data_IF_616128173568
#
_entry.id   IF_616128173568
#
_cell.length_a   1.000
_cell.length_b   1.000
_cell.length_c   1.000
_cell.angle_alpha   90.00
_cell.angle_beta   90.00
_cell.angle_gamma   90.00
#
_symmetry.space_group_name_H-M   'P 1'
#
loop_
_entity.id
_entity.type
_entity.pdbx_description
1 polymer ?
#
# COMPACT_ATOMS: atom_id res chain seq x y z
N UNK A 1 -22.96 4.71 -15.23
CA UNK A 1 -22.57 5.38 -16.18
C UNK A 1 -21.92 6.50 -15.60
N UNK A 2 -20.80 6.96 -15.96
CA UNK A 2 -20.14 8.12 -15.18
C UNK A 2 -20.74 9.42 -15.63
N UNK A 3 -21.34 10.37 -14.40
CA UNK A 3 -21.70 11.44 -14.56
C UNK A 3 -20.68 12.44 -14.58
N UNK A 4 -20.74 13.58 -15.22
CA UNK A 4 -19.92 14.53 -15.08
C UNK A 4 -20.53 15.80 -15.28
N UNK A 5 -19.66 16.31 -13.85
CA UNK A 5 -20.88 17.54 -13.59
C UNK A 5 -19.49 19.15 -13.77
N UNK A 6 -20.42 19.65 -14.26
CA UNK A 6 -19.43 20.97 -14.99
C UNK A 6 -19.93 22.49 -14.30
N UNK A 7 -19.18 23.43 -13.62
CA UNK A 7 -20.18 24.31 -13.29
C UNK A 7 -19.98 25.96 -14.30
N UNK A 8 -20.49 26.57 -14.41
CA UNK A 8 -20.53 28.08 -15.27
C UNK A 8 -19.84 28.68 -14.82
N UNK A 9 -19.66 28.78 -12.90
CA UNK A 9 -19.56 29.71 -11.93
C UNK A 9 -17.64 29.64 -11.70
N UNK A 10 -17.57 28.31 -12.48
CA UNK A 10 -15.42 27.94 -12.09
C UNK A 10 -15.28 28.25 -13.20
N UNK A 11 -14.38 28.79 -14.09
CA UNK A 11 -13.65 28.97 -15.03
C UNK A 11 -12.60 27.56 -14.98
N UNK A 12 -12.45 27.06 -14.36
CA UNK A 12 -11.12 26.10 -14.32
C UNK A 12 -12.46 24.59 -15.03
N UNK A 13 -13.49 24.48 -14.53
CA UNK A 13 -14.48 24.03 -14.61
C UNK A 13 -15.29 24.25 -16.20
N UNK A 14 -15.17 24.81 -16.20
CA UNK A 14 -15.29 24.88 -17.68
C UNK A 14 -14.73 24.40 -18.96
N UNK A 15 -13.27 25.36 -18.75
CA UNK A 15 -12.69 24.60 -19.36
C UNK A 15 -11.65 23.24 -20.12
N UNK A 16 -12.13 22.16 -18.90
CA UNK A 16 -11.78 20.93 -18.61
C UNK A 16 -13.57 20.60 -18.94
N UNK A 17 -14.67 21.16 -18.84
CA UNK A 17 -15.35 20.25 -19.74
C UNK A 17 -15.32 21.27 -21.13
N UNK A 18 -15.01 22.03 -21.72
CA UNK A 18 -14.56 22.20 -22.79
C UNK A 18 -13.93 21.53 -23.76
N UNK A 19 -12.45 20.80 -22.82
CA UNK A 19 -11.67 19.78 -23.07
C UNK A 19 -12.37 18.92 -23.30
N UNK A 20 -13.21 18.21 -22.05
CA UNK A 20 -14.08 16.73 -22.49
C UNK A 20 -14.88 16.76 -23.83
N UNK A 21 -15.75 17.74 -24.45
CA UNK A 21 -16.16 17.93 -25.36
C UNK A 21 -15.60 17.54 -26.75
N UNK A 22 -14.26 18.58 -26.28
CA UNK A 22 -13.06 18.11 -27.85
C UNK A 22 -12.93 16.71 -27.88
N UNK A 23 -12.73 15.73 -26.71
CA UNK A 23 -12.02 14.54 -26.46
C UNK A 23 -13.35 13.49 -26.67
N UNK A 24 -13.37 12.95 -27.76
CA UNK A 24 -13.95 11.98 -28.15
C UNK A 24 -15.36 12.32 -29.09
N UNK A 25 -16.42 11.38 -29.07
CA UNK A 25 -17.71 11.82 -30.18
C UNK A 25 -18.85 11.92 -29.29
N UNK A 26 -19.19 13.05 -29.04
CA UNK A 26 -20.24 13.54 -28.24
C UNK A 26 -21.38 13.88 -28.48
N UNK A 27 -22.59 13.38 -28.33
CA UNK A 27 -24.07 13.53 -28.56
C UNK A 27 -25.08 14.61 -27.79
N UNK A 28 -24.81 15.69 -28.60
CA UNK A 28 -26.16 16.43 -27.96
C UNK A 28 -27.18 15.87 -27.89
N UNK A 29 -27.82 16.83 -26.47
CA UNK A 29 -29.38 15.93 -26.37
C UNK A 29 -29.55 16.91 -25.49
N UNK A 30 -31.19 17.10 -25.03
CA UNK A 30 -31.82 17.93 -24.59
C UNK A 30 -32.97 17.60 -23.11
N UNK A 31 -33.10 18.20 -21.75
CA UNK A 31 -33.75 18.13 -20.79
C UNK A 31 -34.48 19.13 -20.62
N UNK A 32 -35.22 18.88 -21.00
CA UNK A 32 -36.54 20.16 -20.44
C UNK A 32 -37.60 19.99 -19.31
N UNK A 33 -36.82 18.84 -18.27
CA UNK A 33 -37.63 18.72 -17.19
C UNK A 33 -37.45 19.00 -16.07
N UNK A 34 -35.41 19.58 -16.25
CA UNK A 34 -35.08 20.02 -15.18
C UNK A 34 -34.19 20.97 -15.76
N UNK A 35 -34.38 22.50 -14.88
CA UNK A 35 -33.40 24.02 -15.35
C UNK A 35 -32.57 23.47 -15.57
N UNK A 36 -31.92 24.40 -16.70
CA UNK A 36 -30.73 24.38 -16.83
C UNK A 36 -29.88 25.15 -16.28
N UNK A 37 -29.83 25.89 -15.13
CA UNK A 37 -29.11 26.10 -14.03
C UNK A 37 -29.02 24.95 -12.96
N UNK A 38 -29.52 24.21 -13.02
CA UNK A 38 -29.40 22.85 -12.39
C UNK A 38 -29.05 21.65 -12.94
N UNK A 39 -28.37 21.78 -14.18
CA UNK A 39 -28.02 20.70 -15.29
C UNK A 39 -28.79 20.24 -15.95
N UNK A 40 -30.05 20.72 -16.07
CA UNK A 40 -31.16 20.67 -17.26
C UNK A 40 -30.74 21.23 -18.52
N UNK A 41 -31.01 21.19 -19.50
CA UNK A 41 -31.41 22.15 -20.57
C UNK A 41 -30.41 21.50 -21.71
N UNK A 42 -29.46 21.81 -21.91
CA UNK A 42 -28.39 21.14 -23.19
C UNK A 42 -27.34 19.77 -22.31
N UNK A 43 -27.45 18.84 -22.61
CA UNK A 43 -26.23 17.74 -22.12
C UNK A 43 -25.66 16.81 -23.14
N UNK A 44 -24.49 16.33 -22.59
CA UNK A 44 -23.91 15.80 -23.56
C UNK A 44 -23.75 13.82 -23.02
N UNK A 45 -24.00 13.34 -24.26
CA UNK A 45 -23.47 11.86 -23.56
C UNK A 45 -23.12 10.89 -24.54
N UNK A 46 -21.76 10.14 -24.23
CA UNK A 46 -21.02 9.72 -24.95
C UNK A 46 -20.84 8.21 -24.22
N UNK A 47 -20.28 6.85 -25.27
CA UNK A 47 -20.47 5.90 -23.99
C UNK A 47 -19.58 5.92 -22.95
N UNK A 48 -20.51 5.29 -21.95
CA UNK A 48 -20.05 5.23 -20.30
C UNK A 48 -19.91 6.91 -19.74
N UNK A 49 -20.41 7.58 -20.29
CA UNK A 49 -20.40 8.98 -19.67
C UNK A 49 -21.37 10.10 -19.81
N UNK A 50 -21.93 10.41 -19.10
CA UNK A 50 -22.63 11.50 -19.07
C UNK A 50 -22.18 13.34 -18.82
N UNK A 51 -22.19 14.19 -19.46
CA UNK A 51 -22.07 15.51 -18.90
C UNK A 51 -22.90 16.60 -18.57
N UNK A 52 -23.32 16.78 -17.77
CA UNK A 52 -24.28 18.22 -17.33
C UNK A 52 -23.43 19.46 -17.07
N UNK A 53 -23.84 20.78 -17.14
CA UNK A 53 -23.71 22.04 -16.53
C UNK A 53 -24.51 22.44 -15.96
N UNK A 54 -24.18 23.28 -14.70
CA UNK A 54 -24.34 23.91 -13.70
C UNK A 54 -23.86 25.31 -13.62
N UNK A 55 -25.14 25.96 -12.94
CA UNK A 55 -24.82 28.02 -13.14
C UNK A 55 -24.25 28.23 -12.06
N UNK A 56 -24.35 27.73 -10.89
CA UNK A 56 -24.20 28.13 -9.38
C UNK A 56 -22.42 26.64 -8.76
N UNK A 57 -21.72 27.67 -8.34
CA UNK A 57 -20.29 26.78 -7.95
C UNK A 57 -20.75 25.61 -7.37
N UNK A 58 -20.40 24.49 -7.73
CA UNK A 58 -20.73 22.92 -6.89
C UNK A 58 -20.32 22.80 -5.84
N UNK A 59 -19.64 23.98 -5.00
CA UNK A 59 -19.26 23.42 -3.70
C UNK A 59 -20.73 24.07 -2.76
N UNK A 60 -21.51 24.74 -2.96
CA UNK A 60 -22.58 24.67 -2.46
C UNK A 60 -24.08 24.27 -3.23
N UNK A 61 -23.88 23.58 -4.40
CA UNK A 61 -24.49 22.56 -5.13
C UNK A 61 -25.60 21.59 -4.31
N UNK A 62 -26.98 21.47 -4.34
CA UNK A 62 -27.50 20.54 -3.74
C UNK A 62 -28.26 19.59 -4.69
N UNK A 63 -28.62 18.57 -4.29
CA UNK A 63 -28.78 17.67 -5.53
C UNK A 63 -28.06 17.27 -6.99
N UNK A 64 -26.63 17.56 -6.61
CA UNK A 64 -26.29 17.62 -8.09
C UNK A 64 -26.39 16.43 -8.87
N UNK A 65 -26.79 14.87 -8.20
CA UNK A 65 -26.22 13.84 -8.85
C UNK A 65 -28.14 13.90 -9.56
N UNK A 66 -29.43 14.72 -9.34
CA UNK A 66 -30.36 14.28 -9.33
C UNK A 66 -30.70 14.00 -10.92
N UNK A 67 -30.11 15.32 -11.93
CA UNK A 67 -30.36 15.30 -12.79
C UNK A 67 -30.10 14.08 -13.75
N UNK A 68 -29.58 13.40 -13.21
CA UNK A 68 -28.33 11.71 -14.13
C UNK A 68 -29.18 10.92 -13.65
N UNK A 69 -29.64 9.87 -14.83
CA UNK A 69 -30.02 8.71 -14.69
C UNK A 69 -29.25 7.62 -14.04
N UNK A 70 -29.75 7.66 -12.51
CA UNK A 70 -28.83 6.16 -12.09
C UNK A 70 -26.97 6.34 -12.49
N UNK A 71 -26.24 7.48 -11.95
CA UNK A 71 -24.84 7.04 -12.26
C UNK A 71 -24.16 6.38 -10.99
N UNK A 72 -23.24 5.63 -11.69
CA UNK A 72 -22.25 4.62 -11.01
C UNK A 72 -21.35 5.30 -9.82
N UNK A 73 -21.06 6.38 -10.62
CA UNK A 73 -19.98 7.23 -10.01
C UNK A 73 -20.04 8.74 -10.68
N UNK A 74 -19.65 10.02 -10.15
CA UNK A 74 -20.46 11.22 -10.05
C UNK A 74 -18.61 11.80 -10.19
N UNK A 75 -18.19 12.57 -11.20
CA UNK A 75 -16.72 13.35 -10.80
C UNK A 75 -17.40 14.95 -10.91
N UNK A 76 -16.87 15.66 -10.37
CA UNK A 76 -17.24 17.27 -10.35
C UNK A 76 -15.60 17.81 -10.73
N UNK A 77 -16.02 18.34 -12.09
CA UNK A 77 -14.59 19.12 -12.56
C UNK A 77 -14.22 20.46 -12.00
N UNK A 78 -13.51 20.39 -11.38
CA UNK A 78 -13.22 21.75 -10.61
C UNK A 78 -11.91 22.94 -10.56
N UNK A 79 -12.04 23.59 -10.03
CA UNK A 79 -10.31 24.39 -9.80
C UNK A 79 -10.06 23.85 -8.63
N UNK A 80 -8.84 23.66 -8.22
CA UNK A 80 -8.00 24.18 -6.89
C UNK A 80 -7.49 25.17 -6.92
N UNK A 81 -7.52 25.78 -6.02
CA UNK A 81 -7.24 27.16 -5.68
C UNK A 81 -5.92 26.97 -4.33
N UNK A 82 -4.72 27.46 -4.58
CA UNK A 82 -3.61 27.52 -3.93
C UNK A 82 -2.61 27.95 -3.96
N UNK A 83 -1.65 28.29 -2.67
CA UNK A 83 -0.11 28.44 -3.46
C UNK A 83 1.01 27.22 -3.88
N UNK A 84 0.50 26.35 -4.45
CA UNK A 84 0.97 24.97 -4.37
C UNK A 84 1.63 25.06 -6.25
N UNK A 85 1.22 26.22 -7.19
CA UNK A 85 1.91 25.76 -8.28
C UNK A 85 0.73 25.27 -8.85
N UNK A 86 1.19 24.18 -10.42
CA UNK A 86 0.51 23.80 -10.85
C UNK A 86 0.58 22.43 -10.66
N UNK A 87 -0.46 21.51 -10.26
CA UNK A 87 -0.76 20.89 -9.62
C UNK A 87 -2.60 20.20 -9.99
N UNK A 88 -2.93 18.99 -10.40
CA UNK A 88 -3.71 17.93 -10.66
C UNK A 88 -4.13 17.14 -9.17
N UNK A 89 -5.07 17.24 -8.66
CA UNK A 89 -5.64 16.43 -7.38
C UNK A 89 -7.06 16.47 -7.74
N UNK A 90 -7.21 15.12 -6.77
CA UNK A 90 -8.84 14.97 -6.32
C UNK A 90 -9.01 14.70 -4.97
N UNK A 91 -10.55 14.68 -4.69
CA UNK A 91 -10.84 14.28 -3.33
C UNK A 91 -11.83 13.52 -3.09
N UNK A 92 -12.45 13.17 -2.72
CA UNK A 92 -14.43 13.48 -1.91
C UNK A 92 -14.14 14.65 -0.92
N UNK A 93 -15.53 15.12 -0.67
CA UNK A 93 -15.97 16.26 -0.20
C UNK A 93 -16.60 15.81 1.20
N UNK A 94 -16.50 16.82 2.54
CA UNK A 94 -17.27 15.95 3.66
C UNK A 94 -16.53 17.19 4.63
N UNK A 95 -17.46 17.36 5.62
CA UNK A 95 -16.62 17.99 6.86
C UNK A 95 -17.41 17.56 8.14
N UNK A 96 -15.88 17.12 9.17
CA UNK A 96 -15.75 16.81 10.13
C UNK A 96 -16.64 17.96 10.89
N UNK A 97 -15.69 19.31 10.88
CA UNK A 97 -16.16 19.75 11.70
C UNK A 97 -17.52 20.80 11.06
N UNK A 98 -17.09 22.39 11.42
CA UNK A 98 -17.75 23.20 10.23
C UNK A 98 -17.84 23.66 8.90
N UNK A 99 -19.25 23.42 8.33
CA UNK A 99 -19.05 23.39 7.17
C UNK A 99 -19.02 24.94 6.76
N UNK A 100 -18.02 25.45 6.52
CA UNK A 100 -17.42 26.84 6.21
C UNK A 100 -17.98 27.15 4.21
N UNK A 101 -17.71 26.09 3.82
CA UNK A 101 -17.77 26.49 2.48
C UNK A 101 -18.49 25.06 1.71
N UNK A 102 -19.77 24.77 2.32
CA UNK A 102 -21.08 24.18 1.63
C UNK A 102 -20.86 23.18 2.61
N UNK A 103 -22.13 22.04 2.48
CA UNK A 103 -22.72 20.97 2.54
C UNK A 103 -22.89 20.94 4.37
N UNK A 104 -22.92 20.19 5.29
CA UNK A 104 -23.42 19.84 6.54
C UNK A 104 -22.13 19.49 7.17
N UNK A 105 -22.27 20.38 8.51
CA UNK A 105 -21.04 19.67 9.82
C UNK A 105 -21.31 18.17 10.10
N UNK A 106 -20.51 17.77 10.33
CA UNK A 106 -20.18 16.19 10.50
C UNK A 106 -20.79 15.28 9.71
N UNK A 107 -21.12 15.89 8.25
CA UNK A 107 -21.38 14.98 6.99
C UNK A 107 -20.45 14.83 5.77
N UNK A 108 -20.82 13.85 5.47
CA UNK A 108 -19.62 13.33 3.89
C UNK A 108 -20.39 12.96 3.30
N UNK A 109 -20.16 13.12 1.61
CA UNK A 109 -20.37 12.66 0.62
C UNK A 109 -20.15 11.14 0.41
N UNK A 110 -20.57 10.50 -0.71
CA UNK A 110 -19.86 8.89 -0.70
C UNK A 110 -18.90 9.54 -1.46
N UNK A 111 -17.79 8.72 -0.93
CA UNK A 111 -16.79 8.45 -1.24
C UNK A 111 -16.07 7.56 -2.27
N UNK A 112 -15.47 7.61 -3.72
CA UNK A 112 -15.60 7.21 -4.37
C UNK A 112 -13.53 6.28 -4.56
N UNK A 113 -13.40 5.66 -3.44
CA UNK A 113 -11.80 5.44 -2.87
C UNK A 113 -11.27 4.36 -4.02
N UNK A 114 -11.62 3.52 -4.58
CA UNK A 114 -11.18 2.55 -6.07
C UNK A 114 -10.73 3.87 -7.26
N UNK A 115 -12.02 4.42 -7.87
CA UNK A 115 -11.78 5.72 -8.26
C UNK A 115 -10.88 6.53 -8.02
N UNK A 116 -10.85 7.11 -7.13
CA UNK A 116 -9.49 7.70 -6.38
C UNK A 116 -8.24 7.02 -6.99
N UNK A 117 -7.82 5.79 -6.63
CA UNK A 117 -7.08 5.67 -6.74
C UNK A 117 -6.18 5.38 -8.05
N UNK A 118 -7.71 5.13 -8.57
CA UNK A 118 -7.69 4.66 -10.53
C UNK A 118 -6.90 6.78 -11.26
N UNK A 119 -7.90 7.59 -10.50
CA UNK A 119 -7.84 8.98 -11.12
C UNK A 119 -6.49 9.64 -10.48
N UNK A 120 -6.07 8.72 -9.50
CA UNK A 120 -4.41 9.37 -9.16
C UNK A 120 -3.50 9.13 -10.19
N UNK A 121 -3.63 7.49 -10.50
CA UNK A 121 -2.74 7.14 -11.83
C UNK A 121 -2.97 7.59 -13.20
N UNK A 122 -4.21 7.89 -13.33
CA UNK A 122 -4.32 8.26 -15.04
C UNK A 122 -3.89 9.66 -14.99
N UNK A 123 -3.82 10.83 -13.26
CA UNK A 123 -3.08 12.15 -13.75
C UNK A 123 -1.79 11.60 -13.96
N UNK A 124 -0.87 10.90 -13.46
CA UNK A 124 0.35 10.77 -13.40
C UNK A 124 0.60 10.05 -15.12
N UNK A 125 -0.15 9.53 -16.18
CA UNK A 125 -0.10 9.45 -17.45
C UNK A 125 -0.34 10.52 -18.17
N UNK A 126 -1.10 11.49 -17.99
CA UNK A 126 -1.23 12.44 -18.85
C UNK A 126 -1.13 14.01 -18.22
N UNK A 127 -0.67 14.11 -16.98
CA UNK A 127 0.01 15.56 -16.47
C UNK A 127 1.26 16.04 -17.35
N UNK A 128 0.92 17.23 -17.88
CA UNK A 128 1.77 18.08 -18.51
C UNK A 128 3.24 18.21 -17.56
N UNK A 129 4.25 18.03 -18.27
CA UNK A 129 5.40 18.90 -17.45
C UNK A 129 5.48 19.66 -16.65
N UNK A 130 6.20 19.47 -15.34
CA UNK A 130 5.79 20.55 -14.38
C UNK A 130 4.70 20.30 -13.62
N UNK A 131 3.68 19.95 -13.63
CA UNK A 131 2.35 19.82 -12.68
C UNK A 131 2.92 18.65 -11.82
N UNK A 132 2.61 19.18 -10.31
CA UNK A 132 2.44 18.17 -9.53
C UNK A 132 0.82 17.01 -9.34
N UNK A 133 0.92 15.55 -9.21
CA UNK A 133 0.02 14.77 -9.19
C UNK A 133 -0.18 14.46 -7.45
N UNK A 134 -1.71 14.51 -7.05
CA UNK A 134 -1.79 14.42 -5.27
C UNK A 134 -3.36 14.17 -5.53
N UNK A 135 -3.80 13.59 -3.89
CA UNK A 135 -4.89 13.57 -3.60
C UNK A 135 -4.92 14.39 -2.40
N UNK A 136 -6.19 14.97 -1.95
CA UNK A 136 -6.29 15.78 -0.94
C UNK A 136 -7.11 15.12 0.01
N UNK A 137 -7.02 15.68 1.60
CA UNK A 137 -8.33 15.39 2.31
C UNK A 137 -9.43 15.88 2.17
N UNK A 138 -10.77 15.32 3.11
CA UNK A 138 -11.71 15.81 2.38
C UNK A 138 -12.31 16.69 3.41
N UNK A 139 -12.95 17.77 2.50
CA UNK A 139 -13.14 19.18 2.97
C UNK A 139 -14.15 19.78 1.81
N UNK A 140 -14.63 20.67 2.26
CA UNK A 140 -16.19 21.31 1.92
C UNK A 140 -17.07 20.58 1.39
N UNK A 141 -18.11 21.23 1.07
CA UNK A 141 -19.48 21.00 0.46
C UNK A 141 -19.00 20.73 -0.97
N UNK A 142 -20.30 19.77 -1.83
CA UNK A 142 -21.56 19.21 -1.17
C UNK A 142 -21.66 17.88 -0.61
N UNK A 143 -21.89 17.59 0.40
CA UNK A 143 -22.06 16.40 1.48
C UNK A 143 -23.44 15.77 1.29
N UNK A 144 -23.96 15.94 0.88
CA UNK A 144 -25.58 15.51 0.33
C UNK A 144 -25.64 14.99 -1.13
N UNK A 145 -24.18 14.16 -1.43
CA UNK A 145 -24.08 12.87 -2.41
C UNK A 145 -24.07 11.54 -1.61
N UNK A 146 -25.23 10.77 -2.35
CA UNK A 146 -25.21 9.61 -2.06
C UNK A 146 -24.61 8.45 -3.60
N UNK A 147 -24.53 8.94 -4.79
CA UNK A 147 -23.57 8.34 -5.79
C UNK A 147 -22.06 8.61 -5.48
N UNK A 148 -21.17 7.80 -5.65
CA UNK A 148 -19.67 7.61 -5.06
C UNK A 148 -19.43 8.64 -6.04
N UNK A 149 -18.65 9.59 -5.33
CA UNK A 149 -18.29 10.79 -5.69
C UNK A 149 -16.84 11.48 -5.94
N UNK A 150 -16.45 12.09 -6.29
CA UNK A 150 -14.63 12.96 -6.31
C UNK A 150 -14.95 14.55 -6.96
N UNK A 151 -14.83 15.39 -6.19
CA UNK A 151 -14.12 16.58 -7.06
C UNK A 151 -12.59 16.44 -8.07
N UNK A 152 -12.42 16.50 -9.01
CA UNK A 152 -11.09 16.57 -9.75
C UNK A 152 -10.94 17.59 -10.24
N UNK A 153 -9.94 18.29 -10.16
CA UNK A 153 -9.11 19.40 -10.10
C UNK A 153 -7.99 19.86 -10.77
N UNK A 154 -8.18 21.04 -11.10
CA UNK A 154 -7.15 21.76 -12.11
C UNK A 154 -6.82 22.95 -10.93
N UNK A 155 -5.39 22.80 -11.00
CA UNK A 155 -4.60 23.91 -9.70
C UNK A 155 -3.56 24.14 -9.91
N UNK A 156 -3.12 25.47 -9.34
CA UNK A 156 -3.76 25.86 -8.40
C UNK A 156 -4.02 27.38 -8.84
N UNK A 157 -3.53 28.39 -9.34
CA UNK A 157 -4.00 29.70 -9.85
C UNK A 157 -4.62 29.43 -11.59
N UNK A 158 -4.88 31.18 -11.65
CA UNK A 158 -5.94 31.78 -12.79
C UNK A 158 -4.67 31.25 -14.10
N UNK A 159 -3.41 31.16 -13.72
CA UNK A 159 -2.77 30.54 -14.98
C UNK A 159 -2.71 29.29 -15.18
N UNK A 160 -2.64 28.29 -14.31
CA UNK A 160 -3.33 26.80 -15.07
C UNK A 160 -4.54 26.59 -15.00
N UNK A 161 -5.35 27.30 -14.59
CA UNK A 161 -7.33 27.12 -14.83
C UNK A 161 -6.82 27.40 -16.04
N UNK A 162 -6.05 28.60 -16.96
CA UNK A 162 -6.18 28.74 -18.56
C UNK A 162 -5.52 27.59 -19.20
N UNK A 163 -4.98 26.98 -18.33
CA UNK A 163 -3.74 26.29 -18.77
C UNK A 163 -4.54 25.32 -19.75
N UNK A 164 -4.12 24.87 -21.23
CA UNK A 164 -5.17 23.87 -22.36
C UNK A 164 -4.35 22.66 -21.89
N UNK A 165 -2.57 22.48 -21.83
CA UNK A 165 -2.75 21.06 -21.68
C UNK A 165 -3.18 20.24 -19.97
N UNK A 166 -3.23 21.62 -19.23
CA UNK A 166 -3.61 20.90 -17.73
C UNK A 166 -5.36 20.76 -17.74
N UNK A 167 -6.08 21.25 -18.54
CA UNK A 167 -7.01 20.80 -18.64
C UNK A 167 -7.95 19.98 -19.55
N UNK A 168 -6.35 19.69 -20.12
CA UNK A 168 -6.61 18.29 -21.35
C UNK A 168 -6.29 16.86 -20.64
N UNK A 169 -5.45 17.48 -19.40
CA UNK A 169 -5.14 16.49 -18.98
C UNK A 169 -5.89 16.00 -17.61
N UNK A 170 -6.56 16.65 -16.97
CA UNK A 170 -7.67 16.19 -16.09
C UNK A 170 -9.10 15.48 -17.19
N UNK A 171 -9.65 16.42 -18.46
CA UNK A 171 -10.27 15.62 -19.09
C UNK A 171 -10.39 14.08 -19.52
N UNK A 172 -9.34 13.80 -19.71
CA UNK A 172 -8.16 12.22 -20.44
C UNK A 172 -8.47 11.50 -19.06
N UNK A 173 -8.38 12.32 -17.98
CA UNK A 173 -8.10 11.16 -16.51
C UNK A 173 -9.52 11.01 -16.15
N UNK A 174 -10.73 11.77 -16.77
CA UNK A 174 -11.96 11.98 -15.89
C UNK A 174 -12.56 10.60 -16.84
N UNK A 175 -11.55 10.42 -18.26
CA UNK A 175 -12.57 9.71 -19.37
C UNK A 175 -11.98 8.26 -19.08
N UNK A 176 -10.86 8.63 -19.04
CA UNK A 176 -10.14 6.75 -18.60
C UNK A 176 -10.93 6.05 -17.11
N UNK A 177 -11.59 7.08 -16.35
CA UNK A 177 -12.30 6.40 -15.46
C UNK A 177 -13.66 6.07 -15.27
N UNK A 178 -14.04 5.80 -16.57
CA UNK A 178 -15.66 6.01 -16.94
C UNK A 178 -16.08 4.56 -16.27
N UNK A 179 -15.41 3.34 -16.59
CA UNK A 179 -15.50 1.96 -16.28
C UNK A 179 -14.83 1.45 -15.37
N UNK A 180 -14.19 2.43 -14.17
CA UNK A 180 -13.52 2.04 -12.85
C UNK A 180 -15.05 1.80 -11.91
N UNK A 181 -14.97 0.74 -11.33
CA UNK A 181 -15.83 0.57 -10.11
C UNK A 181 -15.37 1.48 -8.85
N UNK A 182 -16.36 2.35 -8.43
CA UNK A 182 -16.05 2.83 -7.28
C UNK A 182 -15.48 2.53 -6.42
N UNK A 183 -15.47 1.71 -5.69
CA UNK A 183 -15.64 0.60 -4.50
C UNK A 183 -14.95 -0.62 -4.53
N UNK A 184 -13.64 -1.28 -3.94
CA UNK A 184 -13.17 -2.09 -3.98
C UNK A 184 -13.10 -2.48 -2.32
N UNK A 185 -12.55 -3.87 -2.60
CA UNK A 185 -12.95 -4.64 -0.97
C UNK A 185 -11.72 -4.24 0.07
N UNK A 186 -10.73 -3.82 -0.21
CA UNK A 186 -9.52 -2.89 0.42
C UNK A 186 -9.92 -1.67 0.18
N UNK A 187 -10.66 -1.17 1.08
CA UNK A 187 -10.59 0.30 1.85
C UNK A 187 -10.46 0.93 2.90
N UNK A 188 -9.56 1.89 3.11
CA UNK A 188 -9.73 2.90 4.14
C UNK A 188 -9.96 4.26 4.38
N UNK A 189 -9.86 4.52 5.72
CA UNK A 189 -10.45 5.59 6.41
C UNK A 189 -9.12 6.20 6.66
N UNK A 190 -8.80 7.82 5.92
CA UNK A 190 -7.43 8.81 7.05
C UNK A 190 -7.80 9.27 7.65
N UNK A 191 -6.94 9.19 9.00
CA UNK A 191 -7.43 10.23 10.28
C UNK A 191 -5.79 10.83 9.65
N UNK A 192 -5.76 11.93 10.30
CA UNK A 192 -4.58 13.00 10.73
C UNK A 192 -3.51 13.59 9.03
N UNK A 193 -2.50 14.58 9.63
CA UNK A 193 -2.09 14.75 8.41
C UNK A 193 -1.86 16.33 7.49
N UNK A 194 -1.76 16.78 6.83
CA UNK A 194 -2.01 18.39 6.70
C UNK A 194 -2.85 18.08 4.80
N UNK A 195 -3.45 19.19 4.49
CA UNK A 195 -4.17 19.12 3.02
C UNK A 195 -4.26 18.18 2.21
N UNK A 196 -2.57 17.39 1.71
CA UNK A 196 -2.12 17.40 0.84
C UNK A 196 -2.12 15.37 0.99
N UNK A 197 -2.27 15.21 2.45
CA UNK A 197 -2.25 13.72 2.85
C UNK A 197 -1.31 12.87 2.23
N UNK A 198 0.25 13.31 2.39
CA UNK A 198 1.16 12.08 1.58
C UNK A 198 1.43 10.92 2.08
N UNK A 199 0.91 10.62 3.02
CA UNK A 199 0.82 8.98 3.85
C UNK A 199 -0.05 8.20 2.96
N UNK A 200 -1.33 8.84 2.86
CA UNK A 200 -2.42 8.47 2.09
C UNK A 200 -2.17 8.00 0.82
N UNK A 201 -1.44 9.08 -0.12
CA UNK A 201 -0.96 8.82 -1.08
C UNK A 201 -0.41 7.69 -1.53
N UNK A 202 1.09 7.69 -0.47
CA UNK A 202 1.75 6.19 -0.51
C UNK A 202 0.99 5.21 -0.55
N UNK A 203 -0.45 4.90 0.16
CA UNK A 203 -0.63 3.95 0.53
C UNK A 203 -1.29 3.67 -0.86
N UNK A 204 -1.76 4.66 -1.79
CA UNK A 204 -3.09 4.35 -2.87
C UNK A 204 -2.21 3.84 -3.91
N UNK A 205 -0.43 4.51 -3.74
CA UNK A 205 0.46 4.12 -4.98
C UNK A 205 1.40 2.69 -4.92
N UNK A 206 1.10 2.26 -3.48
CA UNK A 206 2.15 1.23 -3.46
C UNK A 206 1.83 0.10 -2.81
N UNK A 207 0.23 0.61 -2.90
CA UNK A 207 -0.45 -1.07 -2.28
C UNK A 207 -1.80 -1.28 -2.94
N UNK A 208 -2.51 -2.18 -2.74
CA UNK A 208 -3.91 -2.73 -3.24
C UNK A 208 -5.24 -1.88 -2.07
N UNK A 209 -4.47 -1.27 -1.55
CA UNK A 209 -5.40 -0.50 -0.73
C UNK A 209 -6.14 1.03 -1.31
N UNK A 210 -7.46 1.21 -1.37
CA UNK A 210 -7.93 2.46 -1.63
C UNK A 210 -8.01 3.12 -0.30
N UNK A 211 -7.84 4.34 -0.87
CA UNK A 211 -8.25 5.97 0.56
C UNK A 211 -9.65 6.03 0.18
N UNK A 212 -10.60 6.00 0.77
CA UNK A 212 -12.11 7.60 1.16
C UNK A 212 -11.51 8.28 1.54
N UNK A 213 -12.67 8.48 3.08
CA UNK A 213 -12.14 9.83 3.33
C UNK A 213 -11.00 9.88 4.17
N UNK A 214 -10.44 11.04 4.17
CA UNK A 214 -8.69 11.61 5.12
C UNK A 214 -9.48 12.67 5.29
N UNK A 215 -9.73 12.93 7.16
CA UNK A 215 -10.02 13.75 8.00
C UNK A 215 -8.47 14.43 8.76
N UNK A 216 -8.38 15.63 7.69
CA UNK A 216 -6.94 16.05 7.66
C UNK A 216 -6.99 17.15 9.61
N UNK A 217 -5.75 16.77 9.86
CA UNK A 217 -5.93 17.43 11.49
C UNK A 217 -6.33 18.87 11.91
N UNK A 218 -6.07 19.21 11.11
CA UNK A 218 -6.97 20.93 11.49
C UNK A 218 -8.74 20.48 10.91
N UNK A 219 -9.43 19.53 10.56
CA UNK A 219 -10.09 19.38 10.54
C UNK A 219 -10.55 18.21 11.80
N UNK A 220 -9.67 17.52 11.69
CA UNK A 220 -10.26 17.21 13.57
C UNK A 220 -10.16 18.17 14.54
N UNK A 221 -9.54 19.21 14.51
CA UNK A 221 -9.19 19.45 15.38
C UNK A 221 -10.63 20.90 15.55
N UNK A 222 -11.32 21.19 14.49
CA UNK A 222 -12.44 21.60 14.65
C UNK A 222 -13.31 20.46 14.67
N UNK A 223 -13.49 19.43 14.30
CA UNK A 223 -14.96 18.55 15.02
C UNK A 223 -14.81 18.38 16.54
N UNK A 224 -16.08 18.18 17.03
CA UNK A 224 -15.96 17.70 18.62
C UNK A 224 -15.31 16.90 18.69
N UNK A 225 -14.87 16.36 20.58
CA UNK A 225 -14.02 15.56 20.80
C UNK A 225 -14.39 14.16 20.59
N UNK A 226 -13.39 13.74 20.11
CA UNK A 226 -13.70 12.16 19.29
C UNK A 226 -14.99 11.04 20.45
N UNK A 227 -15.01 11.43 21.27
CA UNK A 227 -15.70 10.54 22.20
C UNK A 227 -17.05 11.13 22.47
N UNK A 228 -17.34 12.73 21.56
CA UNK A 228 -18.63 13.05 21.50
C UNK A 228 -19.15 13.04 20.04
N UNK A 229 -17.82 12.90 19.09
CA UNK A 229 -18.26 13.13 17.47
C UNK A 229 -18.19 11.29 17.25
N UNK A 230 -18.67 10.61 17.76
CA UNK A 230 -18.72 9.18 17.27
C UNK A 230 -19.61 9.20 16.01
N UNK A 231 -20.57 9.75 16.17
CA UNK A 231 -21.57 9.65 14.86
C UNK A 231 -20.76 10.01 13.55
N UNK A 232 -20.14 11.13 13.57
CA UNK A 232 -19.09 11.63 12.53
C UNK A 232 -18.24 10.81 12.24
N UNK A 233 -17.58 10.01 13.22
CA UNK A 233 -16.36 9.21 12.77
C UNK A 233 -17.02 7.93 12.32
N UNK A 234 -18.87 7.21 12.66
CA UNK A 234 -19.21 6.28 12.11
C UNK A 234 -19.35 6.74 10.51
N UNK A 235 -19.82 7.68 10.28
CA UNK A 235 -20.35 8.04 8.93
C UNK A 235 -19.03 8.48 7.76
N UNK A 236 -18.11 8.78 8.17
CA UNK A 236 -16.45 8.45 7.72
C UNK A 236 -16.42 7.45 7.12
N UNK A 237 -16.43 6.26 8.02
CA UNK A 237 -16.38 5.01 7.46
C UNK A 237 -17.54 4.22 6.82
N UNK A 238 -18.52 4.78 6.99
CA UNK A 238 -19.80 4.50 6.01
C UNK A 238 -19.75 5.06 4.50
N UNK A 239 -19.23 6.18 4.82
CA UNK A 239 -19.43 6.85 3.48
C UNK A 239 -18.31 6.38 2.72
N UNK A 240 -17.05 6.24 3.38
CA UNK A 240 -16.35 5.38 2.44
C UNK A 240 -16.01 3.93 1.99
N UNK A 241 -17.05 3.17 2.90
CA UNK A 241 -17.06 2.06 2.16
C UNK A 241 -16.01 0.93 3.03
N UNK A 242 -15.82 1.65 4.28
CA UNK A 242 -14.53 1.29 5.15
C UNK A 242 -14.96 0.81 6.54
N UNK A 243 -13.87 -0.44 6.40
CA UNK A 243 -13.94 -0.99 7.76
C UNK A 243 -12.67 -1.03 8.47
N UNK A 244 -11.56 -0.10 8.42
CA UNK A 244 -9.96 0.06 8.42
C UNK A 244 -9.93 1.45 8.68
N UNK A 245 -8.95 1.67 9.25
CA UNK A 245 -8.53 3.22 8.97
C UNK A 245 -6.88 3.41 9.52
N UNK A 246 -6.28 4.75 9.09
CA UNK A 246 -4.53 4.74 8.88
C UNK A 246 -5.46 5.86 9.85
N UNK A 247 -4.13 6.05 10.76
CA UNK A 247 -4.01 7.58 11.57
C UNK A 247 -2.77 8.38 11.20
N UNK A 248 -2.20 9.16 10.52
CA UNK A 248 -1.42 9.84 10.52
C UNK A 248 -0.99 10.56 12.11
N UNK A 249 -0.09 10.39 12.75
CA UNK A 249 0.20 10.72 14.27
C UNK A 249 0.12 9.87 15.45
N UNK A 250 0.15 10.47 16.68
CA UNK A 250 -0.08 10.15 17.94
C UNK A 250 -1.49 10.48 18.22
N UNK A 251 -2.79 9.61 18.32
CA UNK A 251 -4.34 9.83 18.23
C UNK A 251 -4.70 8.97 19.53
N UNK A 252 -4.12 8.34 20.62
CA UNK A 252 -4.56 7.47 21.34
C UNK A 252 -6.21 6.92 21.60
N UNK A 253 -6.48 8.73 21.99
CA UNK A 253 -8.11 8.54 22.00
C UNK A 253 -9.23 8.40 21.13
N UNK A 254 -8.99 8.63 19.73
CA UNK A 254 -9.37 8.42 18.60
C UNK A 254 -9.23 6.97 18.16
N UNK A 255 -8.17 6.78 18.34
CA UNK A 255 -7.94 5.09 18.11
C UNK A 255 -9.19 4.10 18.73
N UNK A 256 -8.79 4.35 20.38
CA UNK A 256 -9.88 4.14 21.51
C UNK A 256 -11.28 4.11 21.03
N UNK A 257 -11.86 5.46 20.62
CA UNK A 257 -13.11 5.43 20.06
C UNK A 257 -13.28 4.38 18.63
N UNK A 258 -12.48 4.76 18.02
CA UNK A 258 -12.87 3.87 16.93
C UNK A 258 -13.22 2.20 17.09
N UNK A 259 -11.99 1.72 17.78
CA UNK A 259 -11.87 0.42 18.15
C UNK A 259 -13.24 0.20 18.82
N UNK A 260 -13.72 0.68 19.67
CA UNK A 260 -15.23 1.06 20.09
C UNK A 260 -16.27 0.82 19.45
N UNK A 261 -16.31 1.27 18.11
CA UNK A 261 -17.00 2.03 16.98
C UNK A 261 -16.95 0.43 16.20
N UNK A 262 -16.30 -0.68 16.48
CA UNK A 262 -16.06 -1.74 15.87
C UNK A 262 -15.18 -2.08 14.45
N UNK A 263 -14.24 -0.70 13.96
CA UNK A 263 -13.36 -0.31 12.81
C UNK A 263 -12.27 -1.00 13.50
N UNK A 264 -11.36 -1.03 12.31
CA UNK A 264 -9.63 -1.42 13.29
C UNK A 264 -8.77 -0.40 12.01
N UNK A 265 -7.77 0.27 13.51
CA UNK A 265 -6.75 0.75 12.79
C UNK A 265 -5.71 -0.17 12.96
N UNK A 266 -4.86 0.07 11.21
CA UNK A 266 -3.96 -0.45 10.86
C UNK A 266 -3.01 0.15 11.01
N UNK A 267 -1.67 0.19 10.62
CA UNK A 267 -0.36 0.70 10.64
C UNK A 267 -0.44 0.78 9.04
N UNK A 268 0.86 1.75 8.32
CA UNK A 268 0.98 1.66 7.02
C UNK A 268 1.47 0.85 6.34
N UNK A 269 2.58 -0.23 7.55
CA UNK A 269 3.81 -1.06 7.16
C UNK A 269 2.14 -2.29 7.10
N UNK A 270 1.00 -2.72 7.76
CA UNK A 270 0.14 -3.18 7.57
C UNK A 270 -0.53 -3.42 6.56
N UNK A 271 -0.87 -2.19 5.86
CA UNK A 271 -1.19 -1.62 4.57
C UNK A 271 -0.09 -2.96 3.62
N UNK A 272 1.29 -2.34 3.43
CA UNK A 272 2.02 -2.72 2.68
C UNK A 272 2.03 -4.45 2.87
N UNK A 273 2.25 -4.90 3.97
CA UNK A 273 2.90 -6.60 4.20
C UNK A 273 1.23 -7.35 3.57
N UNK A 274 -0.08 -6.91 3.51
CA UNK A 274 -1.17 -7.29 3.42
C UNK A 274 -1.53 -7.29 2.00
N UNK A 275 -1.18 -6.67 0.86
CA UNK A 275 -1.40 -6.56 -0.28
C UNK A 275 -1.15 -8.09 -1.09
N UNK A 276 -2.29 -7.95 -1.64
CA UNK A 276 -1.83 -9.56 -2.29
C UNK A 276 -2.37 -10.48 -1.91
N UNK A 277 -2.82 -10.31 -0.24
CA UNK A 277 -3.22 -11.69 0.57
C UNK A 277 -4.49 -11.51 1.20
N UNK A 278 -5.03 -12.73 0.69
CA UNK A 278 -6.81 -12.76 1.05
C UNK A 278 -6.78 -11.82 3.20
N UNK A 279 -7.97 -11.19 2.91
CA UNK A 279 -7.80 -10.66 4.47
C UNK A 279 -8.06 -11.75 5.26
N UNK A 280 -9.37 -13.10 4.89
CA UNK A 280 -9.14 -14.09 5.62
C UNK A 280 -7.89 -14.10 6.34
N UNK A 281 -7.67 -14.74 5.03
CA UNK A 281 -5.35 -14.96 5.45
C UNK A 281 -5.35 -14.23 6.36
N UNK A 282 -5.14 -13.01 6.20
CA UNK A 282 -4.27 -11.99 7.02
C UNK A 282 -4.77 -12.55 8.46
N UNK A 283 -6.20 -12.12 8.57
CA UNK A 283 -6.97 -12.31 10.07
C UNK A 283 -6.61 -13.52 10.66
N UNK A 284 -6.79 -14.83 9.78
CA UNK A 284 -6.55 -16.29 10.41
C UNK A 284 -4.90 -16.38 11.09
N UNK A 285 -4.17 -15.95 9.98
CA UNK A 285 -2.51 -15.76 10.54
C UNK A 285 -2.14 -15.36 11.66
N UNK A 286 -2.84 -13.81 11.61
CA UNK A 286 -2.73 -12.45 12.64
C UNK A 286 -3.14 -13.74 14.13
N UNK A 287 -4.35 -14.39 14.12
CA UNK A 287 -4.73 -14.79 15.04
C UNK A 287 -4.20 -16.37 15.91
N UNK A 288 -3.24 -16.74 14.27
CA UNK A 288 -2.38 -18.02 14.90
C UNK A 288 -1.01 -17.59 15.13
N UNK A 289 -0.41 -16.39 15.05
CA UNK A 289 0.79 -16.16 15.08
C UNK A 289 0.99 -15.50 15.98
N UNK A 290 1.30 -14.19 15.60
CA UNK A 290 1.14 -12.38 15.60
C UNK A 290 0.85 -11.33 15.28
N UNK A 291 0.86 -10.38 15.21
CA UNK A 291 0.30 -9.12 14.49
C UNK A 291 1.28 -8.61 13.31
N UNK A 292 1.01 -7.83 12.66
CA UNK A 292 2.09 -7.41 11.63
C UNK A 292 3.04 -6.44 12.39
N UNK A 293 1.84 -5.65 13.39
CA UNK A 293 3.16 -4.18 14.32
C UNK A 293 4.21 -5.21 15.25
N UNK A 294 3.31 -6.48 15.34
CA UNK A 294 4.59 -7.67 16.50
C UNK A 294 5.74 -8.20 15.53
N UNK A 295 5.55 -8.41 14.38
CA UNK A 295 6.42 -8.74 13.36
C UNK A 295 6.10 -9.71 12.18
N UNK A 296 4.77 -10.25 12.28
CA UNK A 296 4.15 -10.92 11.06
C UNK A 296 4.69 -10.50 9.99
N UNK A 297 5.42 -11.21 8.99
CA UNK A 297 5.11 -11.01 7.59
C UNK A 297 4.49 -11.97 6.99
N UNK A 298 4.27 -11.37 5.76
CA UNK A 298 3.85 -12.70 4.92
C UNK A 298 5.02 -12.67 3.51
N UNK A 299 4.50 -14.30 3.48
CA UNK A 299 5.55 -14.74 2.33
C UNK A 299 4.82 -15.42 0.71
N UNK A 300 5.62 -15.21 -0.19
CA UNK A 300 5.33 -15.50 -1.73
C UNK A 300 4.23 -16.08 -1.46
N UNK A 301 3.97 -17.62 -0.81
CA UNK A 301 3.10 -18.55 -1.05
C UNK A 301 1.67 -17.79 -0.11
N UNK A 302 1.81 -16.87 0.35
CA UNK A 302 0.14 -16.03 0.64
C UNK A 302 -0.34 -15.54 -0.28
N UNK A 303 0.46 -14.95 -1.42
CA UNK A 303 -0.44 -13.93 -2.01
C UNK A 303 -1.71 -15.19 -3.16
N UNK A 304 -2.82 -14.69 -2.59
CA UNK A 304 -4.22 -15.76 -3.30
C UNK A 304 -4.53 -17.32 -2.03
N UNK A 305 -3.62 -16.89 -1.36
CA UNK A 305 -3.75 -18.24 -0.72
C UNK A 305 -5.34 -18.72 0.02
N UNK A 306 -5.84 -19.43 0.07
CA UNK A 306 -7.12 -19.65 0.66
C UNK A 306 -7.07 -20.77 0.94
N UNK A 307 -7.18 -21.30 2.29
CA UNK A 307 -7.02 -22.18 3.29
C UNK A 307 -6.61 -22.22 5.09
N UNK A 308 -6.46 -23.81 5.45
CA UNK A 308 -5.70 -23.88 6.48
C UNK A 308 -4.35 -23.67 6.41
N UNK A 309 -3.67 -23.06 7.83
CA UNK A 309 -2.25 -23.42 7.89
C UNK A 309 -1.47 -24.27 8.79
N UNK A 310 -0.44 -25.10 8.42
CA UNK A 310 0.31 -25.70 9.19
C UNK A 310 1.28 -24.86 9.94
N UNK A 311 1.12 -24.36 11.25
CA UNK A 311 1.73 -23.71 11.87
C UNK A 311 3.46 -24.74 12.63
N UNK A 312 4.34 -24.13 12.41
CA UNK A 312 5.29 -24.66 12.82
C UNK A 312 6.60 -23.88 13.89
N UNK A 313 7.19 -24.00 14.63
CA UNK A 313 8.43 -23.35 15.38
C UNK A 313 9.51 -23.33 13.74
N UNK A 314 10.18 -22.29 13.52
CA UNK A 314 11.47 -22.15 12.73
C UNK A 314 12.53 -22.44 13.44
N UNK A 315 13.46 -23.88 12.99
CA UNK A 315 14.70 -24.37 13.53
C UNK A 315 15.73 -22.83 14.28
N UNK A 316 15.71 -22.52 15.09
CA UNK A 316 15.84 -20.97 15.94
C UNK A 316 17.47 -21.23 15.49
N UNK A 317 18.20 -21.97 15.48
CA UNK A 317 19.83 -22.57 15.47
C UNK A 317 20.37 -22.52 14.54
N UNK A 318 19.76 -22.92 12.87
CA UNK A 318 20.05 -22.66 11.71
C UNK A 318 19.48 -21.58 11.16
N UNK A 319 17.96 -21.18 11.54
CA UNK A 319 17.92 -19.81 11.34
C UNK A 319 18.71 -18.51 11.62
N UNK A 320 18.93 -18.76 12.48
CA UNK A 320 19.82 -17.52 13.56
C UNK A 320 21.33 -17.83 12.64
N UNK A 321 21.78 -18.87 12.63
CA UNK A 321 23.35 -19.35 11.71
C UNK A 321 23.29 -18.42 10.27
N UNK A 322 22.25 -19.16 9.39
CA UNK A 322 21.86 -18.49 8.27
C UNK A 322 21.92 -17.47 8.04
N UNK A 323 20.80 -16.72 8.72
CA UNK A 323 20.93 -15.10 8.95
C UNK A 323 22.10 -14.66 9.16
N UNK A 324 23.54 -15.17 9.77
CA UNK A 324 24.33 -14.62 10.28
C UNK A 324 25.60 -14.74 8.89
N UNK A 325 25.47 -16.29 8.10
CA UNK A 325 26.10 -15.81 7.06
C UNK A 325 25.61 -14.94 5.58
N UNK A 326 24.14 -14.65 5.67
CA UNK A 326 23.36 -13.79 4.65
C UNK A 326 21.94 -13.88 5.03
N UNK A 327 21.72 -12.54 5.58
CA UNK A 327 20.26 -11.92 5.98
C UNK A 327 18.94 -11.97 4.96
N UNK A 328 19.71 -11.40 3.86
CA UNK A 328 18.88 -11.37 2.73
C UNK A 328 18.47 -12.63 2.02
N UNK A 329 19.45 -13.47 1.87
CA UNK A 329 19.36 -15.01 1.76
C UNK A 329 18.51 -16.21 2.38
N UNK A 330 18.54 -15.58 3.94
CA UNK A 330 18.11 -16.26 4.81
C UNK A 330 16.48 -15.75 5.07
N UNK A 331 15.89 -14.84 4.68
CA UNK A 331 14.82 -13.76 4.26
C UNK A 331 14.07 -14.40 3.23
N UNK A 332 14.71 -14.63 2.37
CA UNK A 332 14.04 -14.63 0.79
C UNK A 332 14.21 -16.49 1.20
N UNK A 333 14.87 -17.26 1.66
CA UNK A 333 14.21 -18.83 2.22
C UNK A 333 13.20 -19.41 2.38
N UNK A 334 12.67 -18.00 3.95
CA UNK A 334 11.65 -18.02 4.43
C UNK A 334 10.15 -17.89 3.78
N UNK A 335 10.76 -16.64 2.98
CA UNK A 335 9.33 -16.49 2.35
C UNK A 335 8.92 -16.67 1.14
N UNK A 336 9.69 -17.24 0.38
CA UNK A 336 10.09 -18.34 -1.01
C UNK A 336 8.66 -19.31 -0.83
N UNK A 337 8.47 -19.81 0.79
CA UNK A 337 7.97 -21.15 1.17
C UNK A 337 6.94 -20.91 1.93
N UNK A 338 7.12 -19.62 3.25
CA UNK A 338 6.14 -19.12 4.12
C UNK A 338 4.88 -18.98 3.11
N UNK A 339 3.58 -18.85 4.21
CA UNK A 339 2.33 -18.30 3.83
C UNK A 339 3.01 -16.96 4.80
N UNK A 340 3.09 -17.30 5.83
CA UNK A 340 3.91 -16.33 7.02
C UNK A 340 4.56 -16.37 7.78
N UNK A 341 5.55 -15.81 8.81
CA UNK A 341 6.42 -16.02 9.13
C UNK A 341 6.68 -14.80 10.25
N UNK A 342 7.17 -14.87 11.73
CA UNK A 342 7.25 -14.33 12.75
C UNK A 342 8.86 -13.73 12.24
N UNK A 343 9.11 -12.51 12.95
CA UNK A 343 10.52 -11.82 12.57
C UNK A 343 10.82 -10.87 13.63
N UNK A 344 12.30 -10.69 14.18
CA UNK A 344 13.07 -9.98 15.04
C UNK A 344 13.39 -8.97 14.17
N UNK A 345 13.98 -7.83 14.83
CA UNK A 345 14.64 -6.64 14.67
C UNK A 345 14.30 -5.74 13.79
N UNK A 346 12.42 -5.75 14.12
CA UNK A 346 12.01 -4.91 13.30
C UNK A 346 11.59 -4.79 11.73
N UNK A 347 11.31 -6.47 11.96
CA UNK A 347 10.85 -6.89 10.12
C UNK A 347 11.48 -7.83 10.13
N UNK A 348 13.29 -7.85 9.91
CA UNK A 348 14.00 -7.98 9.05
C UNK A 348 14.52 -10.10 9.07
N UNK A 349 14.72 -10.01 10.31
CA UNK A 349 15.12 -11.41 10.68
C UNK A 349 14.05 -12.37 10.85
N UNK A 350 14.10 -14.01 9.97
CA UNK A 350 13.19 -14.48 10.32
C UNK A 350 13.25 -15.43 11.92
N UNK A 351 12.33 -15.25 12.99
CA UNK A 351 12.04 -16.08 13.91
C UNK A 351 11.27 -16.35 14.32
N UNK A 352 10.91 -17.45 15.69
CA UNK A 352 10.05 -17.30 16.08
C UNK A 352 8.97 -18.69 15.42
N UNK A 353 7.79 -18.83 14.83
CA UNK A 353 6.74 -19.73 14.23
C UNK A 353 7.26 -18.95 12.55
N UNK A 354 6.56 -20.16 11.95
CA UNK A 354 6.28 -20.15 10.88
C UNK A 354 4.58 -20.75 10.47
N UNK A 355 4.10 -20.67 9.58
CA UNK A 355 2.91 -20.74 8.99
C UNK A 355 3.28 -20.98 7.68
N UNK A 356 2.73 -22.60 6.93
CA UNK A 356 2.77 -23.13 5.34
C UNK A 356 1.30 -23.83 5.08
N UNK A 357 1.50 -24.09 3.86
CA UNK A 357 0.17 -24.35 3.19
C UNK A 357 0.08 -25.77 3.51
N UNK A 358 1.45 -26.89 3.63
CA UNK A 358 1.24 -27.92 4.03
C UNK A 358 2.94 -28.87 4.54
N UNK A 359 2.45 -29.62 5.61
CA UNK A 359 3.79 -30.16 6.44
C UNK A 359 4.63 -30.66 5.80
N UNK A 360 4.58 -30.90 4.47
CA UNK A 360 5.88 -31.25 3.81
C UNK A 360 6.49 -30.36 3.49
N UNK A 361 6.22 -28.81 3.20
CA UNK A 361 6.78 -27.66 2.81
C UNK A 361 8.22 -27.45 4.17
N UNK A 362 7.73 -27.87 4.89
CA UNK A 362 8.59 -27.53 6.24
C UNK A 362 10.49 -27.89 5.59
N UNK A 363 10.56 -29.02 5.11
CA UNK A 363 11.75 -30.07 4.44
C UNK A 363 12.16 -29.08 3.74
N UNK A 364 11.49 -28.73 2.78
CA UNK A 364 11.90 -27.81 1.53
C UNK A 364 12.48 -26.52 2.02
N UNK A 365 11.93 -25.70 3.18
CA UNK A 365 12.56 -24.63 3.90
C UNK A 365 13.74 -24.61 4.79
N UNK A 366 14.03 -26.01 5.57
CA UNK A 366 15.26 -26.91 6.39
C UNK A 366 16.14 -26.76 4.90
N UNK A 367 16.06 -27.33 3.84
CA UNK A 367 16.67 -27.42 2.41
C UNK A 367 16.97 -26.13 2.27
N UNK A 368 16.17 -24.82 1.80
CA UNK A 368 16.59 -23.54 1.19
C UNK A 368 17.86 -22.96 1.82
N UNK A 369 17.63 -22.67 3.45
CA UNK A 369 18.16 -22.78 4.62
C UNK A 369 19.81 -23.18 4.59
N UNK A 370 19.64 -24.81 4.54
CA UNK A 370 21.09 -25.42 4.64
C UNK A 370 21.87 -24.68 3.07
N UNK A 371 21.18 -24.39 1.87
CA UNK A 371 21.92 -23.59 0.93
C UNK A 371 22.47 -22.06 1.05
N UNK A 372 22.01 -21.26 2.08
CA UNK A 372 22.74 -20.23 2.79
C UNK A 372 23.90 -20.57 3.31
N UNK A 373 24.15 -21.77 4.35
CA UNK A 373 25.40 -22.00 4.64
C UNK A 373 26.23 -22.47 3.96
N UNK A 374 25.89 -23.11 2.79
CA UNK A 374 27.04 -23.80 1.95
C UNK A 374 27.90 -22.92 1.51
N UNK A 375 27.72 -20.86 1.65
CA UNK A 375 28.51 -20.42 1.18
C UNK A 375 29.34 -19.78 2.42
N UNK A 376 29.29 -20.28 3.74
CA UNK A 376 30.43 -20.39 4.90
C UNK A 376 31.36 -21.47 4.89
N UNK A 377 30.28 -22.82 4.88
CA UNK A 377 30.37 -23.86 5.46
C UNK A 377 31.45 -24.87 3.94
N UNK A 378 32.02 -25.56 4.63
CA UNK A 378 32.83 -26.36 3.22
C UNK A 378 32.02 -27.73 3.22
N UNK A 379 31.17 -28.35 3.70
CA UNK A 379 30.36 -29.38 3.84
C UNK A 379 28.86 -29.04 4.66
N UNK A 380 27.96 -29.36 4.15
CA UNK A 380 26.43 -29.16 4.74
C UNK A 380 25.84 -30.35 4.56
N UNK A 381 25.28 -31.03 5.65
CA UNK A 381 24.67 -32.25 5.55
C UNK A 381 23.38 -31.87 6.14
N UNK A 382 22.16 -32.71 5.62
CA UNK A 382 20.59 -32.96 6.72
C UNK A 382 20.97 -34.33 6.87
N UNK A 383 20.80 -34.77 8.10
CA UNK A 383 20.64 -36.10 9.27
C UNK A 383 18.77 -36.20 9.70
N UNK A 384 19.05 -37.22 10.08
CA UNK A 384 17.65 -37.48 10.91
C UNK A 384 17.18 -36.28 11.70
N UNK A 385 18.35 -36.12 12.58
CA UNK A 385 17.99 -35.52 14.03
C UNK A 385 18.36 -33.86 13.76
N UNK A 386 18.85 -33.06 12.77
CA UNK A 386 19.18 -32.17 12.08
C UNK A 386 20.24 -31.56 10.97
N UNK A 387 20.70 -30.50 11.15
CA UNK A 387 21.83 -30.27 10.23
C UNK A 387 23.31 -30.05 10.55
N UNK A 388 23.91 -31.00 10.06
CA UNK A 388 25.21 -31.28 10.33
C UNK A 388 25.96 -30.12 9.18
N UNK A 389 26.62 -28.84 9.81
CA UNK A 389 27.36 -27.85 9.10
C UNK A 389 29.26 -28.01 9.46
N UNK A 390 29.96 -28.35 8.56
CA UNK A 390 31.39 -28.53 9.35
C UNK A 390 32.46 -27.81 8.22
N UNK A 391 33.16 -27.06 9.47
CA UNK A 391 34.38 -25.81 8.27
C UNK A 391 35.44 -26.26 8.81
N UNK A 392 36.24 -26.33 8.09
CA UNK A 392 37.90 -26.53 8.19
C UNK A 392 38.68 -25.36 8.00
N UNK A 393 39.21 -25.14 9.26
CA UNK A 393 40.02 -23.88 9.60
C UNK A 393 41.71 -23.95 9.42
N UNK A 394 42.19 -23.36 8.34
CA UNK A 394 44.13 -23.71 8.34
C UNK A 394 44.58 -23.01 10.03
N UNK A 395 44.94 -23.80 10.50
CA UNK A 395 46.11 -23.69 11.67
C UNK A 395 47.60 -23.56 11.15
N UNK A 396 47.70 -22.14 11.45
CA UNK A 396 49.31 -21.93 11.32
C UNK A 396 50.17 -22.16 12.18
N UNK A 397 49.58 -23.06 13.33
CA UNK A 397 50.94 -22.81 14.65
C UNK A 397 51.26 -24.28 13.95
N UNK A 398 49.98 -25.49 13.67
CA UNK A 398 49.86 -27.03 13.31
C UNK A 398 51.20 -26.67 12.17
N UNK A 399 51.22 -26.33 11.44
CA UNK A 399 51.82 -25.83 10.13
C UNK A 399 53.60 -25.11 10.29
N UNK A 400 53.40 -24.73 11.13
CA UNK A 400 54.39 -24.39 11.69
C UNK A 400 55.21 -25.48 12.65
N UNK A 401 55.12 -25.97 13.24
CA UNK A 401 55.26 -27.51 14.34
C UNK A 401 55.60 -28.60 13.24
N UNK A 402 55.03 -28.45 11.84
CA UNK A 402 55.28 -29.58 11.26
C UNK A 402 56.35 -29.50 9.77
N UNK A 403 57.17 -27.87 10.24
CA UNK A 403 57.80 -27.11 9.54
C UNK A 403 57.77 -26.45 8.49
N UNK A 404 56.41 -25.96 8.40
CA UNK A 404 55.68 -24.71 7.40
C UNK A 404 55.88 -23.83 7.72
N UNK A 405 56.79 -23.11 7.75
CA UNK A 405 56.99 -21.33 7.89
C UNK A 405 56.22 -20.71 6.76
N UNK A 406 55.74 -19.71 7.29
CA UNK A 406 55.20 -18.56 6.50
C UNK A 406 56.17 -18.50 4.70
N UNK A 407 55.10 -19.05 3.93
CA UNK A 407 55.92 -19.06 2.62
C UNK A 407 54.88 -19.47 1.60
N UNK A 408 55.66 -20.08 0.19
CA UNK A 408 54.76 -20.85 -1.18
C UNK A 408 53.92 -21.74 -0.35
N UNK A 409 54.60 -22.57 0.13
CA UNK A 409 54.19 -23.66 0.23
C UNK A 409 53.27 -23.88 1.74
N UNK A 410 53.24 -23.04 2.40
CA UNK A 410 51.95 -22.46 3.74
C UNK A 410 50.84 -21.93 2.92
N UNK A 411 50.97 -21.15 2.16
CA UNK A 411 50.00 -20.50 1.53
C UNK A 411 49.27 -21.71 0.54
N UNK A 412 49.94 -22.76 -0.08
CA UNK A 412 49.52 -23.74 -0.46
C UNK A 412 48.69 -24.59 0.38
N UNK A 413 49.37 -25.11 1.45
CA UNK A 413 48.66 -25.60 2.23
C UNK A 413 47.63 -24.77 2.90
N UNK A 414 46.99 -23.90 3.17
CA UNK A 414 46.20 -23.05 3.47
C UNK A 414 45.21 -22.90 2.57
N UNK A 415 45.78 -23.19 1.18
CA UNK A 415 44.22 -23.48 0.02
C UNK A 415 44.01 -24.79 -0.05
N UNK A 416 44.81 -25.53 0.98
CA UNK A 416 43.48 -26.93 0.72
C UNK A 416 44.57 -27.87 -0.53
N UNK A 417 45.41 -27.68 -0.84
CA UNK A 417 47.16 -27.92 -1.42
C UNK A 417 47.95 -29.03 -0.56
N UNK A 418 48.31 -30.39 -0.71
CA UNK A 418 49.50 -31.16 -0.37
C UNK A 418 50.88 -30.20 -0.68
N UNK A 419 51.61 -30.38 0.40
CA UNK A 419 53.15 -29.51 0.08
C UNK A 419 54.13 -30.97 0.46
N UNK A 420 55.29 -30.76 -0.52
CA UNK A 420 56.60 -32.01 -0.24
C UNK A 420 57.61 -30.72 0.87
N UNK A 421 57.62 -30.85 2.17
CA UNK A 421 58.86 -30.69 2.61
C UNK A 421 59.72 -32.07 3.05
N UNK A 422 60.70 -31.53 2.97
CA UNK A 422 62.24 -31.98 3.06
C UNK A 422 62.13 -33.89 3.05
N UNK A 423 61.16 -34.17 2.03
CA UNK A 423 61.24 -35.69 1.51
C UNK A 423 59.99 -36.37 2.03
N UNK A 424 58.95 -35.51 3.00
CA UNK A 424 57.37 -35.57 3.30
C UNK A 424 56.77 -34.82 2.98
N UNK A 425 55.56 -35.67 2.41
CA UNK A 425 54.13 -34.91 2.11
C UNK A 425 53.61 -34.71 2.98
N UNK A 426 53.09 -33.40 3.51
CA UNK A 426 52.18 -33.01 4.86
C UNK A 426 50.75 -32.62 3.67
N UNK A 427 49.92 -33.72 4.38
CA UNK A 427 48.38 -33.40 4.02
C UNK A 427 47.99 -31.87 4.34
N UNK A 428 47.02 -31.59 4.29
CA UNK A 428 46.13 -30.46 4.18
C UNK A 428 45.62 -30.58 5.36
N UNK A 429 44.77 -32.20 5.36
CA UNK A 429 44.32 -32.79 6.91
C UNK A 429 45.26 -32.63 8.32
N UNK A 430 46.00 -32.42 8.10
CA UNK A 430 47.70 -32.67 9.31
C UNK A 430 47.58 -31.26 9.90
N UNK A 431 46.79 -29.85 9.39
CA UNK A 431 47.42 -28.47 9.67
C UNK A 431 45.56 -27.93 9.19
N UNK A 432 44.31 -28.49 9.57
CA UNK A 432 43.09 -28.04 9.49
C UNK A 432 42.17 -28.39 10.59
N UNK A 433 41.92 -27.55 11.21
CA UNK A 433 40.93 -27.72 12.42
C UNK A 433 39.65 -28.06 11.78
N UNK A 434 38.85 -29.25 11.77
CA UNK A 434 37.64 -29.03 11.29
C UNK A 434 36.67 -29.24 12.65
N UNK A 435 36.06 -28.47 12.50
CA UNK A 435 34.81 -27.80 13.34
C UNK A 435 33.40 -27.83 12.78
N UNK A 436 32.94 -29.23 13.45
CA UNK A 436 31.41 -29.50 13.27
C UNK A 436 30.46 -28.51 14.40
N UNK A 437 29.40 -28.56 13.34
CA UNK A 437 28.17 -27.01 14.01
C UNK A 437 26.87 -28.59 14.11
N UNK A 438 26.26 -28.04 14.59
CA UNK A 438 24.62 -29.13 14.77
C UNK A 438 23.54 -28.20 15.20
N UNK A 439 22.97 -28.10 14.12
CA UNK A 439 21.84 -27.51 14.40
C UNK A 439 20.35 -28.47 14.45
N UNK A 440 19.84 -28.13 15.58
CA UNK A 440 18.77 -29.38 16.13
C UNK A 440 17.34 -28.82 15.02
N UNK A 441 17.18 -29.66 13.98
CA UNK A 441 15.32 -29.44 13.75
C UNK A 441 14.34 -30.58 13.82
N UNK A 442 13.19 -30.34 14.45
CA UNK A 442 12.00 -30.98 14.76
C UNK A 442 11.23 -31.63 13.43
N UNK A 443 11.54 -32.29 12.59
CA UNK A 443 11.25 -33.02 11.42
C UNK A 443 10.18 -33.78 11.69
N UNK A 444 8.47 -33.65 10.68
CA UNK A 444 8.02 -34.71 10.72
C UNK A 444 7.80 -35.81 10.78
#
# INVERSE_FOLDING_TARGET
MLAVVVSRADRASEHIGERLLDLGEWTECEDGSVPDAEGGGTYYRTEGAELRTFDDLHIYAEGVADPFDDPDLLFVASRHSGGTGPLLTAHPTGNAGAAEFGGESGAFARAAPNALAALVRAFDDHAPEGYGVGMECSHHGPTDIDVPSLFVELGSDEAQWDDPAGATAVARAILDCRDVPAERDRQLVGFGGGHYVPRFERIIRGTDWAVGHVLADWSLDDMPHPREATDTLRRAFERSGACRAVIDGDRPVLREVIADLGYRVVSETWTRETTGVPLATVESLESQLSTVDEGLRFGDAAAGYEGDAVVRSLPAELTAEAANVDADATRAAVAGRALAFETEEGGTRPAGQVALATADTFDALVRDLVGVLESKYDEVAIEENGVVAVRETFDPEAATELGVGEGPAFGRLAAGESVDIDGRTIEPSAVHERRETRFPVERC
#
